data_IF_248508192527
#
_entry.id   IF_248508192527
#
_cell.length_a   1.000
_cell.length_b   1.000
_cell.length_c   1.000
_cell.angle_alpha   90.00
_cell.angle_beta   90.00
_cell.angle_gamma   90.00
#
_symmetry.space_group_name_H-M   'P 1'
#
loop_
_entity.id
_entity.type
_entity.pdbx_description
1 polymer ?
#
# COMPACT_ATOMS: atom_id res chain seq x y z
N UNK A 1 -24.49 28.79 -30.56
CA UNK A 1 -24.19 27.29 -31.00
C UNK A 1 -23.02 27.13 -29.83
N UNK A 2 -23.07 27.03 -28.63
CA UNK A 2 -21.66 27.00 -27.56
C UNK A 2 -21.81 25.68 -27.28
N UNK A 3 -20.58 24.95 -27.66
CA UNK A 3 -19.97 23.69 -27.79
C UNK A 3 -19.54 23.79 -26.23
N UNK A 4 -20.74 22.97 -25.34
CA UNK A 4 -19.59 22.84 -24.21
C UNK A 4 -18.78 21.63 -24.48
N UNK A 5 -17.60 22.11 -23.25
CA UNK A 5 -16.69 21.21 -23.24
C UNK A 5 -16.67 19.95 -22.32
N UNK A 6 -15.69 18.78 -22.12
CA UNK A 6 -16.15 18.08 -21.18
C UNK A 6 -15.83 18.74 -20.21
N UNK A 7 -16.63 18.67 -18.81
CA UNK A 7 -16.37 18.56 -17.54
C UNK A 7 -15.34 17.95 -17.06
N UNK A 8 -14.50 17.95 -16.86
CA UNK A 8 -13.03 17.64 -15.78
C UNK A 8 -13.92 16.93 -15.02
N UNK A 9 -14.08 15.61 -14.77
CA UNK A 9 -14.33 14.92 -13.72
C UNK A 9 -13.21 15.11 -12.68
N UNK A 10 -13.11 16.12 -12.09
CA UNK A 10 -12.49 15.81 -10.79
C UNK A 10 -12.41 14.63 -9.71
N UNK A 11 -11.45 13.42 -9.79
CA UNK A 11 -12.56 12.46 -9.02
C UNK A 11 -12.05 13.15 -7.51
N UNK A 12 -12.91 13.04 -6.96
CA UNK A 12 -12.59 13.56 -5.30
C UNK A 12 -12.25 11.91 -4.41
N UNK A 13 -11.14 11.89 -4.27
CA UNK A 13 -10.06 10.67 -3.56
C UNK A 13 -11.43 10.94 -1.72
N UNK A 14 -12.00 10.18 -1.80
CA UNK A 14 -12.18 9.75 0.12
C UNK A 14 -11.16 9.78 0.94
N UNK A 15 -10.97 10.92 1.34
CA UNK A 15 -9.78 10.70 2.66
C UNK A 15 -10.23 10.84 4.10
N UNK A 16 -10.03 9.78 4.35
CA UNK A 16 -10.90 9.37 5.92
C UNK A 16 -9.11 8.91 6.98
N UNK A 17 -9.61 10.01 7.78
CA UNK A 17 -8.49 9.68 9.05
C UNK A 17 -9.11 9.51 10.00
N UNK A 18 -9.44 8.65 10.51
CA UNK A 18 -10.07 7.88 12.05
C UNK A 18 -9.00 7.24 12.88
N UNK A 19 -8.23 8.03 13.50
CA UNK A 19 -7.06 7.74 14.64
C UNK A 19 -7.41 9.05 15.70
N UNK A 20 -6.26 8.42 16.71
CA UNK A 20 -5.95 9.34 17.79
C UNK A 20 -5.47 10.67 17.39
N UNK A 21 -5.88 11.60 18.47
CA UNK A 21 -5.27 13.20 17.40
C UNK A 21 -3.70 13.16 17.70
N UNK A 22 -3.02 12.75 19.18
CA UNK A 22 -1.85 12.71 19.09
C UNK A 22 -0.97 11.40 18.11
N UNK A 23 -1.73 10.75 16.85
CA UNK A 23 -1.22 10.34 15.56
C UNK A 23 -1.81 10.75 14.39
N UNK A 24 -2.30 11.70 14.50
CA UNK A 24 -2.82 12.27 13.43
C UNK A 24 -1.82 13.21 11.82
N UNK A 25 -0.70 13.67 12.48
CA UNK A 25 0.49 14.37 11.61
C UNK A 25 1.27 12.58 11.32
N UNK A 26 1.57 12.08 12.07
CA UNK A 26 2.09 10.69 11.28
C UNK A 26 1.13 9.90 10.12
N UNK A 27 -0.10 9.69 10.84
CA UNK A 27 -1.03 9.16 9.77
C UNK A 27 -0.61 9.57 8.27
N UNK A 28 -0.79 11.54 8.58
CA UNK A 28 -0.78 12.15 7.44
C UNK A 28 0.67 11.44 6.65
N UNK A 29 1.98 12.09 6.85
CA UNK A 29 2.59 11.33 6.33
C UNK A 29 2.49 10.04 5.72
N UNK A 30 2.39 8.83 6.28
CA UNK A 30 2.21 7.54 5.97
C UNK A 30 1.16 7.52 4.60
N UNK A 31 0.08 8.75 4.57
CA UNK A 31 -0.80 8.83 3.32
C UNK A 31 -0.33 9.71 2.40
N UNK A 32 0.80 10.45 3.01
CA UNK A 32 1.56 11.23 1.98
C UNK A 32 2.33 10.04 0.70
N UNK A 33 3.32 9.19 1.52
CA UNK A 33 3.94 8.07 1.54
C UNK A 33 3.26 7.03 0.40
N UNK A 34 1.93 6.51 0.63
CA UNK A 34 1.44 6.06 0.18
C UNK A 34 0.65 6.43 -1.53
N UNK A 35 0.44 8.18 -1.27
CA UNK A 35 0.19 8.64 -2.87
C UNK A 35 1.23 8.47 -3.98
N UNK A 36 2.36 9.27 -3.17
CA UNK A 36 4.11 8.56 -3.65
C UNK A 36 4.20 7.17 -4.42
N UNK A 37 3.85 6.09 -3.44
CA UNK A 37 4.20 4.89 -3.85
C UNK A 37 3.19 4.37 -5.20
N UNK A 38 1.98 4.62 -5.43
CA UNK A 38 1.12 4.68 -6.45
C UNK A 38 1.69 5.57 -7.97
N UNK A 39 1.94 6.84 -7.35
CA UNK A 39 2.66 7.46 -8.58
C UNK A 39 3.91 6.31 -9.06
N UNK A 40 4.78 5.87 -8.02
CA UNK A 40 5.63 5.51 -8.85
C UNK A 40 5.27 4.17 -9.53
N UNK A 41 4.12 3.36 -9.26
CA UNK A 41 3.43 2.33 -10.32
C UNK A 41 2.62 2.84 -11.77
N UNK A 42 2.67 3.88 -11.49
CA UNK A 42 2.06 4.57 -12.57
C UNK A 42 3.45 4.80 -13.83
N UNK A 43 4.64 5.35 -12.96
CA UNK A 43 6.20 5.81 -13.88
C UNK A 43 6.27 4.38 -14.30
N UNK A 44 6.20 3.18 -13.53
CA UNK A 44 6.76 1.76 -13.60
C UNK A 44 6.03 1.23 -15.38
N UNK A 45 4.49 1.09 -15.40
CA UNK A 45 3.70 1.01 -16.49
C UNK A 45 3.59 1.56 -17.41
N UNK A 46 4.00 3.29 -17.59
CA UNK A 46 3.46 4.16 -18.27
C UNK A 46 2.32 3.97 -18.66
N UNK A 47 1.24 4.51 -17.56
CA UNK A 47 0.09 4.38 -17.81
C UNK A 47 -0.37 4.98 -16.49
N UNK A 48 -1.54 6.33 -16.64
CA UNK A 48 -2.16 6.83 -15.24
C UNK A 48 -2.75 5.34 -14.94
N UNK A 49 -2.28 5.68 -13.36
CA UNK A 49 -2.99 4.51 -12.18
C UNK A 49 -3.58 5.83 -11.43
N UNK A 50 -4.86 5.70 -11.15
CA UNK A 50 -5.69 6.39 -10.25
C UNK A 50 -5.76 6.16 -9.01
N UNK A 51 -5.72 6.74 -8.07
CA UNK A 51 -5.58 6.44 -6.40
C UNK A 51 -7.53 6.83 -6.56
N UNK A 52 -8.16 5.66 -6.35
CA UNK A 52 -9.74 6.05 -5.59
C UNK A 52 -10.08 5.88 -4.56
N UNK A 53 -9.50 5.49 -3.10
CA UNK A 53 -9.29 6.16 -1.81
C UNK A 53 -8.27 6.40 -1.51
N UNK A 54 -7.98 6.65 -0.43
CA UNK A 54 -7.49 6.17 0.80
C UNK A 54 -7.51 6.43 2.75
N UNK A 55 -7.53 5.70 2.84
CA UNK A 55 -8.16 5.98 4.77
C UNK A 55 -6.91 5.51 5.79
N UNK A 56 -6.56 6.10 6.48
CA UNK A 56 -5.86 5.58 7.50
C UNK A 56 -6.89 5.42 9.13
N UNK A 57 -6.91 4.49 9.67
CA UNK A 57 -7.86 3.57 10.82
C UNK A 57 -6.86 2.72 11.36
N UNK A 58 -7.54 3.23 13.07
CA UNK A 58 -6.92 2.75 13.97
C UNK A 58 -7.94 1.49 13.80
N UNK A 59 -7.76 0.46 14.16
CA UNK A 59 -8.60 -0.91 13.99
C UNK A 59 -8.26 -2.08 14.70
N UNK A 60 -9.08 -3.27 15.61
CA UNK A 60 -8.68 -4.06 16.24
C UNK A 60 -7.61 -5.03 15.42
N UNK A 61 -6.49 -5.91 15.61
CA UNK A 61 -5.67 -6.19 15.41
C UNK A 61 -5.76 -7.76 14.87
N UNK A 62 -6.65 -8.28 15.20
CA UNK A 62 -7.81 -9.35 14.77
C UNK A 62 -8.89 -9.24 13.40
N UNK A 63 -9.46 -8.25 13.41
CA UNK A 63 -10.09 -7.12 12.49
C UNK A 63 -9.04 -6.97 10.90
N UNK A 64 -7.87 -6.81 10.75
CA UNK A 64 -7.42 -6.35 10.19
C UNK A 64 -7.29 -7.31 8.62
N UNK A 65 -7.54 -8.89 8.84
CA UNK A 65 -7.68 -9.77 7.63
C UNK A 65 -9.15 -9.66 7.07
N UNK A 66 -9.74 -8.96 7.74
CA UNK A 66 -10.94 -8.87 7.44
C UNK A 66 -11.06 -8.29 5.84
N UNK A 67 -10.25 -7.15 5.81
CA UNK A 67 -10.05 -5.80 4.84
C UNK A 67 -10.02 -6.83 3.61
N UNK A 68 -9.00 -8.27 3.28
CA UNK A 68 -9.18 -8.82 2.38
C UNK A 68 -9.80 -9.92 2.04
N UNK A 69 -11.14 -10.00 2.88
CA UNK A 69 -12.38 -10.73 2.91
C UNK A 69 -12.39 -12.07 4.05
N UNK A 70 -11.09 -11.71 5.02
CA UNK A 70 -10.83 -12.91 5.71
C UNK A 70 -9.86 -13.79 6.12
N UNK A 71 -9.80 -14.40 7.13
CA UNK A 71 -8.25 -14.90 7.54
C UNK A 71 -8.03 -16.37 6.38
N UNK A 72 -9.11 -16.46 5.86
CA UNK A 72 -8.80 -17.88 5.35
C UNK A 72 -8.95 -17.97 3.67
N UNK A 73 -9.07 -16.15 3.27
CA UNK A 73 -8.86 -15.88 1.86
C UNK A 73 -7.33 -16.11 1.21
N UNK A 74 -7.60 -16.76 0.26
CA UNK A 74 -5.93 -16.76 -0.61
C UNK A 74 -5.93 -15.69 -1.03
N UNK A 75 -4.79 -14.82 -1.23
CA UNK A 75 -3.98 -13.80 -1.66
C UNK A 75 -3.02 -13.65 -2.15
N UNK A 76 -2.68 -12.33 -2.82
CA UNK A 76 -1.46 -12.38 -3.58
C UNK A 76 -0.28 -11.62 -2.77
N UNK A 77 0.63 -11.43 -2.12
CA UNK A 77 0.86 -9.75 -1.16
C UNK A 77 2.25 -10.05 -2.09
N UNK A 78 2.82 -8.77 -2.05
CA UNK A 78 4.03 -8.55 -2.19
C UNK A 78 4.89 -7.68 -0.67
N UNK A 79 5.66 -7.83 -0.11
CA UNK A 79 5.73 -8.03 1.66
C UNK A 79 7.04 -7.17 1.22
N UNK A 80 6.81 -5.84 2.10
CA UNK A 80 8.41 -5.03 2.37
C UNK A 80 8.62 -4.85 3.78
N UNK A 81 9.63 -5.19 4.88
CA UNK A 81 9.38 -4.72 6.06
C UNK A 81 10.80 -3.20 6.10
N UNK A 82 10.00 -2.56 6.58
CA UNK A 82 10.67 -1.37 6.80
C UNK A 82 12.03 -1.02 7.97
N UNK A 83 12.53 -0.51 8.16
CA UNK A 83 13.82 -0.66 8.74
C UNK A 83 14.34 0.94 8.84
N UNK A 84 15.59 1.28 9.82
CA UNK A 84 16.59 2.32 9.80
C UNK A 84 15.90 2.87 11.16
N UNK A 85 15.59 4.44 10.80
CA UNK A 85 15.35 5.17 12.33
C UNK A 85 13.93 4.86 12.42
N UNK A 86 13.01 3.74 12.34
CA UNK A 86 11.90 3.17 12.78
C UNK A 86 11.57 1.98 11.70
N UNK A 87 10.64 1.40 12.57
CA UNK A 87 10.24 -0.09 11.93
C UNK A 87 8.24 -0.04 11.41
N UNK A 88 8.21 -1.25 10.45
CA UNK A 88 6.89 -1.07 10.30
C UNK A 88 6.51 -2.29 8.58
N UNK A 89 5.60 -2.55 8.32
CA UNK A 89 5.35 -3.47 7.48
C UNK A 89 4.41 -2.52 5.93
N UNK A 90 4.94 -3.33 4.82
CA UNK A 90 4.20 -2.90 3.55
C UNK A 90 3.43 -3.76 2.92
N UNK A 91 2.54 -3.93 2.90
CA UNK A 91 2.16 -5.12 1.35
C UNK A 91 1.05 -4.48 -0.03
N UNK A 92 1.62 -5.11 -1.23
CA UNK A 92 0.68 -5.10 -1.77
C UNK A 92 -0.47 -6.28 -2.07
N UNK A 93 -1.70 -6.22 -1.37
CA UNK A 93 -2.30 -7.48 -1.65
C UNK A 93 -3.38 -7.51 -2.39
N UNK A 94 -3.68 -8.45 -3.38
CA UNK A 94 -4.12 -8.69 -4.28
C UNK A 94 -5.12 -9.81 -4.27
N UNK A 95 -6.27 -10.15 -4.65
CA UNK A 95 -7.28 -11.76 -4.80
C UNK A 95 -5.76 -12.38 -6.27
N UNK A 96 -5.53 -13.16 -6.32
CA UNK A 96 -4.70 -13.99 -7.72
C UNK A 96 -5.24 -13.51 -9.16
N UNK A 97 -6.53 -13.73 -8.99
CA UNK A 97 -6.88 -13.07 -10.53
C UNK A 97 -6.32 -11.73 -10.60
N UNK A 98 -6.57 -11.05 -9.86
CA UNK A 98 -6.27 -9.36 -9.65
C UNK A 98 -4.23 -9.67 -9.88
N UNK A 99 -3.66 -10.21 -8.97
CA UNK A 99 -2.29 -10.78 -9.56
C UNK A 99 -1.22 -10.66 -10.34
N UNK A 100 -2.60 -11.83 -11.30
CA UNK A 100 -1.97 -12.05 -12.35
C UNK A 100 -2.55 -11.33 -13.66
N UNK A 101 -3.34 -10.24 -13.40
CA UNK A 101 -4.11 -9.01 -14.78
C UNK A 101 -2.96 -7.97 -13.98
N UNK A 102 -2.17 -8.25 -12.80
CA UNK A 102 -0.96 -6.53 -12.81
C UNK A 102 0.17 -7.11 -13.58
N UNK A 103 0.44 -8.51 -13.59
CA UNK A 103 1.78 -9.36 -13.87
C UNK A 103 1.72 -8.99 -15.60
N UNK A 104 0.41 -9.20 -16.22
CA UNK A 104 -0.18 -8.77 -17.34
C UNK A 104 0.71 -7.36 -18.34
N UNK A 105 -0.03 -6.50 -17.39
CA UNK A 105 0.50 -5.47 -17.17
C UNK A 105 2.07 -4.79 -17.08
N UNK A 106 2.23 -5.47 -16.40
CA UNK A 106 3.82 -5.07 -15.85
C UNK A 106 4.96 -6.01 -17.17
N UNK A 107 4.13 -6.84 -17.61
CA UNK A 107 5.30 -7.40 -18.80
C UNK A 107 4.83 -6.96 -20.34
N UNK A 108 3.48 -6.18 -20.27
CA UNK A 108 3.16 -5.33 -21.61
C UNK A 108 2.37 -6.74 -22.33
N UNK A 109 2.16 -7.48 -21.77
CA UNK A 109 1.01 -8.79 -22.28
C UNK A 109 -0.20 -8.53 -22.58
N UNK A 110 -0.98 -9.33 -23.06
CA UNK A 110 -2.55 -9.28 -23.58
C UNK A 110 -2.86 -9.40 -22.27
N UNK A 111 -4.56 -8.96 -21.61
CA UNK A 111 -4.91 -9.52 -20.50
C UNK A 111 -5.31 -10.63 -19.66
N UNK A 112 -5.43 -11.70 -19.20
CA UNK A 112 -5.38 -12.93 -19.45
C UNK A 112 -4.37 -13.98 -19.84
N UNK A 113 -3.32 -13.63 -20.43
CA UNK A 113 -1.74 -14.67 -20.42
C UNK A 113 -1.44 -14.82 -19.41
N UNK A 114 -1.60 -14.36 -18.26
CA UNK A 114 -1.01 -15.55 -17.31
C UNK A 114 -1.85 -15.74 -16.31
N UNK A 115 -1.75 -17.28 -16.60
CA UNK A 115 -2.36 -18.03 -15.73
C UNK A 115 -1.90 -18.26 -14.22
N UNK A 116 -0.58 -18.17 -13.41
CA UNK A 116 -0.33 -18.86 -12.85
C UNK A 116 1.12 -18.01 -12.24
N UNK A 117 1.45 -17.65 -10.92
CA UNK A 117 2.53 -17.07 -10.57
C UNK A 117 3.84 -17.97 -10.30
N UNK A 118 4.39 -17.99 -11.73
CA UNK A 118 5.77 -18.40 -11.27
C UNK A 118 6.83 -18.02 -10.77
N UNK A 119 8.19 -18.13 -11.06
CA UNK A 119 9.64 -17.25 -10.46
C UNK A 119 9.22 -16.37 -11.51
N UNK A 120 9.05 -16.14 -12.63
CA UNK A 120 9.27 -14.81 -13.92
C UNK A 120 8.12 -13.30 -13.41
N UNK A 121 6.68 -14.22 -13.43
CA UNK A 121 5.77 -13.49 -12.62
C UNK A 121 5.99 -12.58 -11.07
N UNK A 122 6.27 -13.70 -10.33
CA UNK A 122 6.93 -13.22 -8.54
C UNK A 122 7.67 -12.28 -8.51
N UNK A 123 8.79 -12.75 -9.69
CA UNK A 123 9.73 -11.34 -10.02
C UNK A 123 9.35 -9.85 -10.27
N UNK A 124 8.16 -10.21 -11.31
CA UNK A 124 7.72 -8.69 -11.57
C UNK A 124 6.88 -8.13 -10.89
N UNK A 125 5.91 -9.15 -10.03
CA UNK A 125 5.86 -8.23 -8.60
C UNK A 125 6.50 -7.75 -7.63
N UNK A 126 7.53 -8.53 -7.36
CA UNK A 126 8.46 -8.29 -6.50
C UNK A 126 8.87 -6.62 -6.96
N UNK A 127 9.77 -6.68 -8.28
CA UNK A 127 10.25 -5.28 -8.87
C UNK A 127 9.29 -3.87 -8.55
N UNK A 128 7.76 -4.14 -8.68
CA UNK A 128 7.01 -3.53 -8.89
C UNK A 128 6.72 -3.05 -7.41
N UNK A 129 7.05 -4.08 -6.41
CA UNK A 129 6.67 -3.61 -4.97
C UNK A 129 8.43 -2.63 -4.67
N UNK A 130 9.22 -3.43 -4.95
CA UNK A 130 10.84 -2.72 -4.63
C UNK A 130 10.50 -1.29 -4.94
N UNK A 131 9.70 -0.46 -6.32
CA UNK A 131 9.13 0.87 -6.72
C UNK A 131 8.49 1.41 -5.84
N UNK A 132 7.41 0.80 -5.60
CA UNK A 132 6.47 1.41 -4.94
C UNK A 132 7.19 2.01 -3.23
N UNK A 133 7.59 0.75 -3.15
CA UNK A 133 8.21 0.72 -1.53
C UNK A 133 9.01 2.02 -1.51
N UNK A 134 10.34 2.03 -2.32
CA UNK A 134 11.38 3.16 -2.70
C UNK A 134 10.29 4.54 -3.01
N UNK A 135 9.24 5.02 -3.68
CA UNK A 135 8.69 5.86 -3.67
C UNK A 135 8.19 6.24 -2.18
N UNK A 136 7.05 5.36 -1.71
CA UNK A 136 7.06 5.72 -0.29
C UNK A 136 8.07 5.89 0.85
N UNK A 137 9.14 5.42 0.89
CA UNK A 137 10.09 5.67 2.13
C UNK A 137 10.50 6.59 1.81
N UNK A 138 11.15 7.12 0.35
CA UNK A 138 11.65 8.77 0.31
C UNK A 138 10.76 9.35 0.47
N UNK A 139 9.94 9.26 0.11
CA UNK A 139 8.05 10.44 0.77
C UNK A 139 8.14 10.87 2.05
N UNK A 140 8.46 9.96 2.48
CA UNK A 140 8.51 9.63 4.21
C UNK A 140 9.72 10.32 4.84
N UNK A 141 10.79 10.09 4.20
CA UNK A 141 12.25 10.75 4.45
C UNK A 141 12.33 11.83 4.60
N UNK A 142 11.78 12.36 3.62
CA UNK A 142 11.88 14.04 2.67
C UNK A 142 10.86 14.63 3.82
N UNK A 143 9.76 14.31 4.21
CA UNK A 143 8.87 15.09 4.86
C UNK A 143 9.22 14.84 6.74
N UNK A 144 9.96 13.81 6.64
CA UNK A 144 10.63 13.82 8.05
C UNK A 144 11.70 13.41 8.57
N UNK A 145 12.41 13.68 7.56
CA UNK A 145 13.76 13.69 8.11
C UNK A 145 14.62 12.42 8.49
N UNK A 146 14.01 10.97 8.37
CA UNK A 146 14.40 10.13 9.24
C UNK A 146 15.14 9.33 7.81
N UNK A 147 15.86 8.79 8.31
CA UNK A 147 16.34 7.63 7.13
C UNK A 147 15.69 6.16 7.33
N UNK A 148 14.91 5.63 6.49
CA UNK A 148 13.74 4.41 6.42
C UNK A 148 14.57 3.78 4.80
N UNK A 149 14.64 2.52 5.08
CA UNK A 149 15.01 1.84 3.92
C UNK A 149 14.27 0.11 4.22
N UNK A 150 13.67 -0.05 2.87
CA UNK A 150 12.81 -1.35 2.41
C UNK A 150 13.46 -2.48 2.58
N UNK A 151 12.92 -3.56 3.08
CA UNK A 151 13.98 -4.83 2.45
C UNK A 151 13.31 -5.35 1.21
N UNK A 152 14.44 -6.13 0.86
CA UNK A 152 14.08 -6.99 -0.38
C UNK A 152 12.59 -7.45 -0.61
N UNK A 153 12.21 -7.06 -1.78
CA UNK A 153 10.61 -7.54 -1.59
C UNK A 153 10.18 -8.91 -1.68
N UNK A 154 9.07 -9.62 -0.51
CA UNK A 154 8.97 -10.77 -0.60
C UNK A 154 7.70 -11.08 -1.54
N UNK A 155 7.40 -12.36 -2.51
CA UNK A 155 6.53 -11.93 -2.91
C UNK A 155 5.86 -13.32 -2.38
N UNK A 156 4.39 -13.57 -1.96
CA UNK A 156 3.60 -14.57 -1.11
C UNK A 156 2.18 -15.02 -1.75
N UNK A 157 1.88 -16.21 -1.85
CA UNK A 157 0.85 -16.86 -2.22
C UNK A 157 0.47 -17.67 -1.07
N UNK A 158 -0.81 -17.04 -0.32
CA UNK A 158 -1.02 -17.87 1.36
C UNK A 158 -2.27 -17.42 1.26
N UNK A 159 -3.01 -17.72 2.52
CA UNK A 159 -4.25 -17.08 3.17
C UNK A 159 -3.50 -15.62 3.72
N UNK A 160 -4.19 -14.81 3.83
CA UNK A 160 -4.26 -13.59 3.80
C UNK A 160 -3.95 -13.38 5.32
N UNK A 161 -4.76 -14.19 6.65
CA UNK A 161 -4.24 -14.70 7.81
C UNK A 161 -2.43 -15.02 8.13
N UNK A 162 -2.10 -15.79 7.31
CA UNK A 162 -0.66 -16.37 7.39
C UNK A 162 0.13 -15.33 6.83
N UNK A 163 -0.05 -14.89 6.11
CA UNK A 163 0.48 -13.19 5.18
C UNK A 163 1.06 -12.57 5.88
N UNK A 164 -0.07 -12.04 6.86
CA UNK A 164 -0.32 -10.80 7.72
C UNK A 164 0.29 -11.16 9.34
N UNK A 165 0.25 -12.48 10.01
CA UNK A 165 0.94 -13.18 10.67
C UNK A 165 1.64 -12.70 11.02
N UNK A 166 3.17 -12.21 10.48
CA UNK A 166 4.72 -11.61 11.23
C UNK A 166 4.43 -10.10 11.74
N UNK A 167 3.41 -9.05 10.61
CA UNK A 167 2.97 -8.04 11.30
C UNK A 167 2.12 -7.70 12.31
N UNK A 168 1.09 -8.82 12.30
CA UNK A 168 0.22 -8.30 13.86
C UNK A 168 1.31 -8.91 14.54
N UNK A 169 1.60 -10.51 14.67
CA UNK A 169 2.47 -10.20 15.51
C UNK A 169 3.32 -9.34 16.48
N UNK A 170 4.22 -8.45 15.54
CA UNK A 170 5.05 -7.68 16.06
C UNK A 170 4.11 -6.09 16.30
N UNK A 171 2.95 -6.20 15.64
CA UNK A 171 2.00 -4.89 16.15
C UNK A 171 1.32 -5.71 18.09
N UNK A 172 1.15 -6.62 18.13
CA UNK A 172 0.27 -7.09 19.39
C UNK A 172 1.46 -7.12 20.45
N UNK A 173 2.85 -6.87 20.10
CA UNK A 173 3.68 -6.36 21.29
C UNK A 173 3.69 -4.97 21.71
N UNK A 174 3.04 -4.35 21.19
CA UNK A 174 2.75 -2.80 21.81
C UNK A 174 1.18 -2.51 22.27
N UNK A 175 0.77 -2.94 20.79
CA UNK A 175 -0.59 -2.16 20.91
C UNK A 175 -2.08 -3.84 20.55
N UNK A 176 -2.90 -3.41 20.84
CA UNK A 176 -3.88 -4.45 20.69
C UNK A 176 -4.94 -3.76 19.45
N UNK A 177 -4.59 -2.14 19.27
CA UNK A 177 -5.07 -1.77 18.10
C UNK A 177 -4.00 -1.70 17.08
N UNK A 178 -4.27 -2.09 15.89
CA UNK A 178 -3.33 -1.81 14.20
C UNK A 178 -3.67 0.02 13.60
N UNK A 179 -2.49 0.13 13.47
CA UNK A 179 -3.09 1.59 12.26
C UNK A 179 -2.46 1.07 11.09
N UNK A 180 -3.95 1.14 10.72
CA UNK A 180 -4.25 0.45 8.90
C UNK A 180 -4.51 1.96 8.04
N UNK A 181 -3.28 1.75 7.20
CA UNK A 181 -2.99 2.90 5.93
C UNK A 181 -3.86 2.61 4.69
N UNK A 182 -4.83 2.46 4.33
CA UNK A 182 -5.13 1.40 2.91
C UNK A 182 -5.29 2.53 1.80
N UNK A 183 -4.47 2.61 0.72
CA UNK A 183 -4.80 2.76 -0.76
C UNK A 183 -4.90 2.53 -1.50
N UNK A 184 -6.41 2.40 -2.27
CA UNK A 184 -6.68 2.21 -3.76
C UNK A 184 -6.65 2.54 -4.69
N UNK A 185 -6.53 1.81 -5.62
CA UNK A 185 -5.85 2.06 -6.91
C UNK A 185 -6.33 1.39 -7.78
N UNK A 186 -6.49 2.01 -8.85
CA UNK A 186 -7.08 1.68 -10.18
C UNK A 186 -6.54 1.99 -11.41
N UNK A 187 -6.62 1.16 -12.76
CA UNK A 187 -6.48 1.58 -13.74
C UNK A 187 -7.38 2.44 -14.56
N UNK A 188 -6.40 3.18 -15.65
CA UNK A 188 -8.10 4.02 -16.47
C UNK A 188 -9.11 3.44 -16.93
N UNK A 189 -9.33 2.42 -16.99
CA UNK A 189 -10.24 1.28 -17.66
C UNK A 189 -11.08 1.17 -16.51
N UNK A 190 -10.38 0.77 -15.55
CA UNK A 190 -10.96 -0.16 -13.99
C UNK A 190 -10.98 -1.41 -13.97
N UNK A 191 -9.69 -2.18 -14.63
CA UNK A 191 -9.34 -3.33 -15.26
C UNK A 191 -8.61 -4.07 -13.88
N UNK A 192 -7.95 -3.46 -13.25
CA UNK A 192 -7.40 -4.00 -12.47
C UNK A 192 -7.27 -2.96 -11.19
N UNK A 193 -7.78 -3.15 -9.95
CA UNK A 193 -7.88 -2.66 -8.61
C UNK A 193 -6.92 -3.18 -7.30
N UNK A 194 -6.43 -2.45 -7.03
CA UNK A 194 -5.10 -3.12 -5.95
C UNK A 194 -5.50 -2.31 -4.74
N UNK A 195 -4.58 -2.60 -4.08
CA UNK A 195 -4.72 -2.04 -2.07
C UNK A 195 -3.10 -1.81 -1.98
N UNK A 196 -2.33 -0.94 -1.54
CA UNK A 196 -1.75 -0.88 -0.83
C UNK A 196 -1.45 -0.78 0.76
N UNK A 197 -1.58 -1.58 1.41
CA UNK A 197 -1.59 -0.99 3.12
C UNK A 197 -0.02 -1.33 3.68
N UNK A 198 -0.50 -0.62 4.36
CA UNK A 198 0.68 0.00 5.16
C UNK A 198 0.37 -0.07 7.06
N UNK A 199 1.37 -1.02 7.38
CA UNK A 199 1.27 -1.03 8.97
C UNK A 199 2.22 -0.84 9.64
N UNK A 200 2.02 0.52 10.34
CA UNK A 200 3.62 1.19 10.91
C UNK A 200 3.51 0.81 12.26
N UNK A 201 4.47 0.51 13.20
CA UNK A 201 4.72 -0.08 14.20
C UNK A 201 4.16 1.15 15.43
N UNK A 202 3.44 1.12 16.55
CA UNK A 202 3.26 2.40 17.47
C UNK A 202 4.61 3.56 17.57
N UNK A 203 5.53 2.74 17.61
CA UNK A 203 6.73 3.54 17.46
C UNK A 203 7.39 4.59 16.92
N UNK A 204 6.93 3.44 15.18
CA UNK A 204 7.13 4.53 14.17
C UNK A 204 5.95 5.52 14.50
N UNK A 205 5.06 5.48 14.40
CA UNK A 205 3.55 6.57 14.28
C UNK A 205 3.87 7.83 15.26
N UNK A 206 4.85 7.25 16.64
CA UNK A 206 5.02 8.00 17.36
C UNK A 206 5.98 9.24 17.06
N UNK A 207 7.18 8.57 16.47
CA UNK A 207 8.87 9.16 15.89
C UNK A 207 8.38 10.26 14.75
N UNK A 208 7.40 9.25 13.41
CA UNK A 208 6.66 10.90 12.58
C UNK A 208 5.83 11.66 13.14
N UNK A 209 5.09 11.74 13.99
CA UNK A 209 4.74 12.79 14.64
C UNK A 209 5.38 13.95 15.29
N UNK A 210 6.23 13.16 16.14
CA UNK A 210 7.06 13.98 16.79
C UNK A 210 8.13 14.97 15.95
N UNK A 211 8.69 14.53 14.68
CA UNK A 211 9.30 15.47 13.64
C UNK A 211 8.27 16.22 12.71
N UNK A 212 6.75 16.27 12.54
CA UNK A 212 5.95 16.72 12.28
C UNK A 212 5.50 17.93 12.89
N UNK A 213 5.80 17.62 14.20
CA UNK A 213 5.14 18.75 14.91
C UNK A 213 6.61 20.47 15.37
N UNK A 214 7.52 19.61 14.69
CA UNK A 214 8.81 20.63 15.06
C UNK A 214 9.19 21.36 13.83
N UNK A 215 8.43 21.84 12.70
CA UNK A 215 8.56 22.92 12.01
C UNK A 215 7.97 24.04 11.68
#
# INVERSE_FOLDING_TARGET
MGLCGPAERKIMVDHTIAVEESLKEGARLVLLGSQNAISGLSQMVGQEIEMTAISARQIPVDEVPDLFGGREEVAVAVYLAVSGAAEGHMFLVYPPETAMSLVDLLMGQEPGTTVEISEMEASALGEMGNIMGSFYLNALSDASGLVLLPSPPAVIMDMAGSILDVALADILQESDDALVVEAVFSTKDQKINGNFLVLPSPDFLKQLSARAGGK
#
